data_IF_116746624717
#
_entry.id   IF_116746624717
#
_cell.length_a   1.000
_cell.length_b   1.000
_cell.length_c   1.000
_cell.angle_alpha   90.00
_cell.angle_beta   90.00
_cell.angle_gamma   90.00
#
_symmetry.space_group_name_H-M   'P 1'
#
loop_
_entity.id
_entity.type
_entity.pdbx_description
1 polymer ?
#
# COMPACT_ATOMS: atom_id res chain seq x y z
N UNK A 1 -31.96 -10.11 23.75
CA UNK A 1 -31.12 -10.82 24.04
C UNK A 1 -30.31 -9.66 24.06
N UNK A 2 -29.58 -8.89 25.06
CA UNK A 2 -28.52 -7.86 25.35
C UNK A 2 -27.09 -7.97 24.28
N UNK A 3 -26.97 -7.11 23.10
CA UNK A 3 -25.42 -7.43 22.19
C UNK A 3 -24.87 -7.81 23.46
N UNK A 4 -23.83 -8.08 22.88
CA UNK A 4 -22.71 -9.15 23.71
C UNK A 4 -21.29 -7.84 23.36
N UNK A 5 -21.00 -6.81 24.26
CA UNK A 5 -20.09 -5.73 23.86
C UNK A 5 -18.77 -6.60 23.13
N UNK A 6 -18.82 -6.49 21.67
CA UNK A 6 -17.22 -7.02 21.29
C UNK A 6 -16.77 -6.01 21.17
N UNK A 7 -15.60 -6.44 21.71
CA UNK A 7 -14.10 -5.53 21.73
C UNK A 7 -14.23 -5.17 20.20
N UNK A 8 -13.43 -3.66 20.59
CA UNK A 8 -13.37 -2.74 18.79
C UNK A 8 -11.82 -3.45 18.33
N UNK A 9 -11.53 -4.96 18.12
CA UNK A 9 -10.43 -5.34 17.46
C UNK A 9 -10.11 -4.74 16.54
N UNK A 10 -11.14 -4.50 15.60
CA UNK A 10 -10.35 -4.02 14.33
C UNK A 10 -10.20 -2.97 14.14
N UNK A 11 -9.89 -2.06 14.87
CA UNK A 11 -9.22 -0.44 15.81
C UNK A 11 -7.96 -0.84 15.93
N UNK A 12 -8.23 -1.69 16.95
CA UNK A 12 -6.64 -1.77 17.64
C UNK A 12 -5.58 -2.61 16.58
N UNK A 13 -5.80 -3.73 16.07
CA UNK A 13 -5.38 -4.32 14.99
C UNK A 13 -5.06 -3.55 13.55
N UNK A 14 -5.85 -2.03 13.32
CA UNK A 14 -5.14 -0.70 11.92
C UNK A 14 -4.55 -0.09 13.07
N UNK A 15 -4.57 0.28 14.03
CA UNK A 15 -3.80 1.39 14.34
C UNK A 15 -2.39 0.63 14.82
N UNK A 16 -2.97 -0.99 15.99
CA UNK A 16 -1.39 -1.33 15.77
C UNK A 16 -0.48 -1.96 14.45
N UNK A 17 -0.91 -2.17 13.61
CA UNK A 17 -0.43 -1.83 12.20
C UNK A 17 0.42 -0.77 11.62
N UNK A 18 -0.46 0.70 11.61
CA UNK A 18 0.03 2.05 11.74
C UNK A 18 1.37 2.28 12.18
N UNK A 19 1.29 1.90 13.64
CA UNK A 19 2.29 1.85 14.83
C UNK A 19 3.60 1.16 13.95
N UNK A 20 3.15 -0.28 13.49
CA UNK A 20 4.29 -0.99 13.38
C UNK A 20 5.11 -0.85 12.24
N UNK A 21 4.40 0.10 11.02
CA UNK A 21 4.97 0.36 9.76
C UNK A 21 6.04 1.70 10.51
N UNK A 22 5.15 2.72 10.91
CA UNK A 22 5.97 4.22 11.34
C UNK A 22 7.35 3.29 12.40
N UNK A 23 7.45 2.30 13.10
CA UNK A 23 8.31 1.91 13.65
C UNK A 23 9.71 1.66 12.95
N UNK A 24 9.17 0.79 11.65
CA UNK A 24 9.80 0.35 11.13
C UNK A 24 10.40 1.45 10.27
N UNK A 25 9.69 2.37 9.51
CA UNK A 25 10.55 3.18 8.86
C UNK A 25 10.91 4.11 9.35
N UNK A 26 10.61 4.38 10.73
CA UNK A 26 12.07 5.05 12.01
C UNK A 26 12.90 4.15 11.86
N UNK A 27 13.09 2.92 12.26
CA UNK A 27 13.94 1.93 11.84
C UNK A 27 15.03 1.79 10.88
N UNK A 28 14.34 2.03 9.87
CA UNK A 28 15.01 1.53 8.52
C UNK A 28 15.28 2.79 7.93
N UNK A 29 14.99 4.63 8.64
CA UNK A 29 15.70 5.33 8.05
C UNK A 29 16.94 6.09 8.29
N UNK A 30 17.98 5.32 9.00
CA UNK A 30 19.48 5.35 9.04
C UNK A 30 19.98 4.96 8.00
N UNK A 31 19.29 4.39 7.26
CA UNK A 31 19.97 3.34 5.82
C UNK A 31 19.84 3.98 4.55
N UNK A 32 18.86 5.41 4.95
CA UNK A 32 18.76 5.92 3.75
C UNK A 32 20.14 6.18 2.74
N UNK A 33 19.93 6.86 1.28
CA UNK A 33 21.17 6.41 0.11
C UNK A 33 21.65 4.71 -0.16
N UNK A 34 20.85 3.79 0.61
CA UNK A 34 21.28 2.70 0.16
C UNK A 34 19.87 2.35 -1.06
N UNK A 35 20.73 1.32 -1.94
CA UNK A 35 19.15 1.50 -3.11
C UNK A 35 18.40 1.19 -2.59
N UNK A 36 17.08 1.42 -2.85
CA UNK A 36 15.71 1.49 -2.77
C UNK A 36 14.76 1.49 -1.15
N UNK A 37 15.80 1.98 -0.72
CA UNK A 37 15.82 2.60 0.98
C UNK A 37 14.06 3.55 0.75
N UNK A 38 14.35 4.58 0.10
CA UNK A 38 13.58 5.65 0.38
C UNK A 38 11.95 4.87 -0.70
N UNK A 39 11.93 4.33 -1.42
CA UNK A 39 10.97 3.55 -1.95
C UNK A 39 10.69 2.64 -0.70
N UNK A 40 11.04 2.28 0.20
CA UNK A 40 10.55 1.20 0.90
C UNK A 40 10.14 2.41 2.34
N UNK A 41 10.85 3.37 2.60
CA UNK A 41 9.82 4.40 2.70
C UNK A 41 8.84 4.75 3.11
N UNK A 42 8.10 5.18 1.97
CA UNK A 42 7.49 5.22 0.72
C UNK A 42 5.92 4.29 0.93
N UNK A 43 6.38 2.96 0.97
CA UNK A 43 6.01 2.25 1.14
C UNK A 43 5.11 1.70 3.08
N UNK A 44 6.24 2.02 3.93
CA UNK A 44 5.79 1.91 5.34
C UNK A 44 4.71 3.50 5.46
N UNK A 45 5.19 4.53 4.81
CA UNK A 45 4.68 5.80 4.99
C UNK A 45 2.99 5.70 4.47
N UNK A 46 2.97 5.28 2.98
CA UNK A 46 1.68 4.80 3.08
C UNK A 46 0.58 3.45 3.11
N UNK A 47 1.14 2.83 3.85
CA UNK A 47 0.61 1.52 4.96
C UNK A 47 0.15 2.11 6.22
N UNK A 48 0.87 3.07 6.71
CA UNK A 48 0.85 4.18 7.84
C UNK A 48 -0.40 4.74 7.70
N UNK A 49 -0.20 5.71 6.63
CA UNK A 49 -1.14 6.15 6.37
C UNK A 49 -2.80 5.56 6.65
N UNK A 50 -3.04 4.40 5.02
CA UNK A 50 -3.92 3.61 5.08
C UNK A 50 -4.58 2.92 6.65
N UNK A 51 -3.44 2.61 7.54
CA UNK A 51 -3.62 1.92 8.82
C UNK A 51 -4.36 3.18 9.68
N UNK A 52 -3.83 4.07 9.91
CA UNK A 52 -4.36 5.12 10.85
C UNK A 52 -5.91 5.60 10.21
N UNK A 53 -5.83 5.97 9.39
CA UNK A 53 -6.84 6.38 8.54
C UNK A 53 -8.22 5.70 8.69
N UNK A 54 -8.12 4.16 8.47
CA UNK A 54 -9.28 2.99 8.40
C UNK A 54 -9.51 2.74 10.12
N UNK A 55 -8.37 3.20 10.88
CA UNK A 55 -8.19 2.86 12.37
C UNK A 55 -9.18 3.72 13.07
N UNK A 56 -8.82 4.78 12.55
CA UNK A 56 -9.49 6.08 13.11
C UNK A 56 -10.99 6.63 12.56
N UNK A 57 -11.31 6.31 11.30
CA UNK A 57 -12.08 5.83 10.59
C UNK A 57 -13.41 5.18 11.10
N UNK A 58 -12.75 3.85 12.14
CA UNK A 58 -14.29 3.22 12.55
C UNK A 58 -14.53 3.44 13.91
N UNK A 59 -13.76 4.34 14.26
CA UNK A 59 -13.92 4.99 15.58
C UNK A 59 -15.05 6.84 15.01
N UNK A 60 -15.13 6.70 14.51
CA UNK A 60 -15.76 8.42 13.85
C UNK A 60 -17.04 8.12 13.54
N UNK A 61 -17.97 8.81 13.93
CA UNK A 61 -19.54 8.67 12.98
C UNK A 61 -19.80 10.18 12.42
N UNK A 62 -19.10 10.89 12.46
CA UNK A 62 -19.18 12.20 11.52
C UNK A 62 -18.61 11.52 9.54
N UNK A 63 -20.22 11.86 9.06
CA UNK A 63 -20.23 11.25 7.94
C UNK A 63 -19.31 11.83 6.87
N UNK A 64 -18.66 13.32 7.03
CA UNK A 64 -17.70 14.35 6.53
C UNK A 64 -16.31 13.74 6.96
N UNK A 65 -16.15 13.32 8.13
CA UNK A 65 -14.88 13.30 8.59
C UNK A 65 -14.90 11.59 7.93
N UNK A 66 -15.80 10.86 8.24
CA UNK A 66 -15.58 9.62 7.99
C UNK A 66 -15.19 9.45 6.36
N UNK A 67 -16.13 10.03 5.57
CA UNK A 67 -15.20 9.75 4.27
C UNK A 67 -14.19 10.56 3.69
N UNK A 68 -13.47 11.66 3.96
CA UNK A 68 -12.15 11.83 4.40
C UNK A 68 -11.12 10.51 4.70
N UNK A 69 -11.26 9.94 5.80
CA UNK A 69 -10.71 9.25 6.21
C UNK A 69 -10.93 7.63 5.13
N UNK A 70 -11.78 7.33 4.71
CA UNK A 70 -12.28 6.24 3.94
C UNK A 70 -11.03 6.96 2.46
N UNK A 71 -11.10 8.10 1.94
CA UNK A 71 -10.38 8.56 0.83
C UNK A 71 -8.77 8.52 1.41
N UNK A 72 -8.64 8.82 2.77
CA UNK A 72 -7.15 8.34 2.49
C UNK A 72 -6.43 7.19 2.75
N UNK A 73 -7.25 6.43 3.21
CA UNK A 73 -7.53 4.79 3.14
C UNK A 73 -6.71 4.34 1.97
N UNK A 74 -7.80 4.85 1.42
CA UNK A 74 -7.54 4.28 -0.71
C UNK A 74 -6.30 5.07 -0.97
N UNK A 75 -5.82 6.13 -0.60
CA UNK A 75 -4.61 6.91 -1.01
C UNK A 75 -3.76 6.04 -0.93
N UNK A 76 -3.54 5.74 1.01
CA UNK A 76 -2.59 4.65 0.73
C UNK A 76 -2.53 3.12 0.44
N UNK A 77 -3.65 2.45 -0.66
CA UNK A 77 -3.90 1.79 -0.89
C UNK A 77 -3.21 1.72 -2.06
N UNK A 78 -3.73 2.69 -3.21
CA UNK A 78 -3.37 3.34 -4.33
C UNK A 78 -1.49 3.51 -4.72
N UNK A 79 -1.08 4.36 -3.63
CA UNK A 79 0.43 4.41 -3.58
C UNK A 79 1.60 3.29 -3.20
N UNK A 80 0.78 2.24 -1.95
CA UNK A 80 1.14 1.29 -1.33
C UNK A 80 2.11 0.55 -2.81
N UNK A 81 1.30 0.03 -3.87
CA UNK A 81 1.57 -1.20 -4.70
C UNK A 81 2.80 -0.48 -5.64
N UNK A 82 2.20 1.03 -6.33
CA UNK A 82 3.80 1.89 -6.81
C UNK A 82 5.17 1.96 -5.75
N UNK A 83 4.96 1.87 -5.21
CA UNK A 83 5.78 2.19 -3.93
C UNK A 83 6.94 1.27 -3.77
N UNK A 84 6.24 0.13 -3.50
CA UNK A 84 6.53 -1.45 -3.29
C UNK A 84 7.68 -1.83 -4.80
N UNK A 85 6.74 -1.72 -5.82
CA UNK A 85 7.67 -2.26 -7.27
C UNK A 85 8.68 -0.73 -7.54
N UNK A 86 8.61 0.71 -6.80
CA UNK A 86 9.85 1.14 -6.69
C UNK A 86 11.18 0.45 -5.83
N UNK A 87 10.67 0.01 -4.82
CA UNK A 87 11.43 -0.46 -4.12
C UNK A 87 12.13 -1.65 -4.50
N UNK A 88 11.19 -2.66 -4.92
CA UNK A 88 11.81 -4.07 -5.80
C UNK A 88 12.90 -3.68 -7.11
N UNK A 89 12.62 -2.61 -7.85
CA UNK A 89 13.05 -2.35 -9.03
C UNK A 89 14.86 -2.19 -8.68
N UNK A 90 14.68 -0.92 -6.96
CA UNK A 90 16.33 -0.35 -7.43
C UNK A 90 16.70 -1.57 -6.16
N UNK A 91 16.32 -2.24 -5.54
CA UNK A 91 16.57 -3.32 -4.60
C UNK A 91 17.38 -4.44 -5.22
N UNK A 92 16.74 -4.52 -6.27
CA UNK A 92 17.23 -5.66 -7.46
C UNK A 92 18.31 -5.42 -8.37
N UNK A 93 18.84 -3.81 -8.54
CA UNK A 93 19.60 -3.76 -8.99
C UNK A 93 19.12 -2.85 -10.67
N UNK A 94 17.68 -2.82 -10.87
CA UNK A 94 16.95 -2.86 -11.67
C UNK A 94 16.90 -1.25 -11.73
N UNK A 95 17.56 0.15 -11.45
CA UNK A 95 17.11 1.08 -10.80
C UNK A 95 17.11 2.34 -12.62
N UNK A 96 17.36 1.81 -13.44
CA UNK A 96 17.14 2.23 -14.83
C UNK A 96 15.70 1.93 -15.54
N UNK A 97 15.34 1.07 -14.92
CA UNK A 97 13.74 0.57 -15.33
C UNK A 97 12.86 1.76 -14.62
N UNK A 98 13.36 2.51 -13.64
CA UNK A 98 12.54 3.28 -12.45
C UNK A 98 12.25 4.56 -13.77
N UNK A 99 13.02 4.82 -14.63
CA UNK A 99 13.42 5.56 -15.53
C UNK A 99 12.45 5.31 -16.95
N UNK A 100 11.62 4.22 -16.93
CA UNK A 100 10.96 3.32 -18.09
C UNK A 100 9.82 3.92 -18.33
N UNK A 101 8.83 4.16 -19.16
CA UNK A 101 7.86 4.11 -19.58
C UNK A 101 7.14 3.60 -19.29
N UNK A 102 7.28 2.78 -18.42
CA UNK A 102 6.01 1.72 -17.59
C UNK A 102 5.86 1.96 -16.16
N UNK A 103 7.21 2.17 -15.82
CA UNK A 103 7.12 2.77 -14.28
C UNK A 103 6.37 4.29 -14.13
N UNK A 104 6.89 5.22 -15.10
CA UNK A 104 6.23 6.53 -15.14
C UNK A 104 4.79 6.16 -15.53
N UNK A 105 3.99 5.11 -16.46
CA UNK A 105 3.38 4.46 -16.23
C UNK A 105 2.14 4.66 -15.05
N UNK A 106 3.16 3.56 -14.32
CA UNK A 106 2.23 3.21 -12.82
C UNK A 106 2.50 4.42 -12.03
N UNK A 107 3.33 5.54 -11.89
CA UNK A 107 2.94 6.92 -10.72
C UNK A 107 1.58 7.85 -11.63
N UNK A 108 1.48 7.40 -13.07
CA UNK A 108 1.01 8.00 -13.40
C UNK A 108 -0.59 7.59 -13.26
N UNK A 109 -0.69 6.53 -13.25
CA UNK A 109 -1.45 5.99 -12.45
C UNK A 109 -2.21 6.61 -11.14
N UNK A 110 -1.23 6.83 -10.52
CA UNK A 110 -1.01 6.50 -8.86
C UNK A 110 -1.95 8.13 -9.22
N UNK A 111 -1.56 9.27 -9.82
CA UNK A 111 -1.81 10.39 -9.60
C UNK A 111 -3.09 10.45 -10.46
N UNK A 112 -3.62 10.30 -11.37
CA UNK A 112 -4.98 9.68 -11.91
C UNK A 112 -5.80 9.43 -10.95
N UNK A 113 -5.52 8.18 -10.57
CA UNK A 113 -6.53 7.54 -9.34
C UNK A 113 -6.22 8.32 -8.07
N UNK A 114 -5.51 9.36 -7.80
CA UNK A 114 -5.70 10.20 -6.98
C UNK A 114 -6.25 10.82 -7.08
N UNK A 115 -6.51 11.43 -8.32
CA UNK A 115 -7.13 12.78 -8.92
C UNK A 115 -8.45 12.95 -8.71
N UNK A 116 -9.32 10.93 -9.30
CA UNK A 116 -10.47 10.58 -9.32
C UNK A 116 -11.00 10.27 -7.74
N UNK A 117 -10.22 10.06 -6.92
CA UNK A 117 -10.69 9.98 -5.54
C UNK A 117 -10.45 11.11 -4.94
N UNK A 118 -10.33 11.78 -5.08
CA UNK A 118 -10.74 13.06 -4.17
C UNK A 118 -11.37 13.80 -5.22
N UNK A 119 -11.66 13.93 -6.27
CA UNK A 119 -12.96 14.21 -6.92
C UNK A 119 -14.49 13.00 -7.06
N UNK A 120 -14.04 11.92 -6.22
CA UNK A 120 -15.22 11.03 -6.01
C UNK A 120 -16.69 11.68 -6.10
N UNK A 121 -16.97 12.57 -4.92
CA UNK A 121 -18.01 13.41 -4.71
C UNK A 121 -19.01 13.58 -6.49
N UNK A 122 -18.14 13.81 -7.27
CA UNK A 122 -18.99 14.61 -8.30
C UNK A 122 -19.17 13.16 -9.74
N UNK A 123 -18.40 12.23 -9.38
CA UNK A 123 -19.22 10.80 -10.46
C UNK A 123 -18.73 9.42 -9.87
N UNK A 124 -18.53 9.35 -8.38
CA UNK A 124 -18.81 8.05 -8.23
C UNK A 124 -17.74 7.43 -8.35
N UNK A 125 -16.79 7.31 -9.00
CA UNK A 125 -15.66 6.42 -10.02
C UNK A 125 -14.95 5.19 -8.64
N UNK A 126 -14.67 5.68 -7.76
CA UNK A 126 -13.99 4.79 -6.71
C UNK A 126 -15.57 4.28 -5.72
N UNK A 127 -16.73 5.37 -5.26
CA UNK A 127 -17.15 4.32 -4.90
C UNK A 127 -18.90 5.38 -4.95
N UNK A 128 -19.89 4.66 -4.30
CA UNK A 128 -21.49 5.08 -4.23
C UNK A 128 -22.29 4.43 -3.20
N UNK A 129 -23.43 5.41 -2.94
CA UNK A 129 -24.04 4.88 -1.92
C UNK A 129 -23.12 5.02 -0.16
N UNK A 130 -22.62 5.73 -0.09
CA UNK A 130 -21.62 5.73 1.10
C UNK A 130 -22.62 6.11 2.45
N UNK A 131 -22.83 4.79 3.18
CA UNK A 131 -23.73 4.55 4.09
C UNK A 131 -23.10 4.23 5.70
N UNK A 132 -23.10 4.72 6.46
CA UNK A 132 -22.68 3.88 8.07
C UNK A 132 -23.53 3.05 8.01
N UNK A 133 -22.58 1.52 8.50
CA UNK A 133 -23.55 0.40 8.40
C UNK A 133 -21.97 0.03 9.65
N UNK A 134 -22.53 -0.09 11.37
CA UNK A 134 -21.79 -0.25 11.93
C UNK A 134 -21.83 -2.10 12.63
N UNK A 135 -20.75 -2.71 12.31
CA UNK A 135 -20.30 -3.50 12.88
C UNK A 135 -19.40 -4.20 14.04
N UNK A 136 -19.49 -4.86 14.98
CA UNK A 136 -18.44 -5.14 15.96
C UNK A 136 -18.26 -4.06 16.94
N UNK A 137 -19.06 -3.10 16.86
CA UNK A 137 -19.14 -2.06 17.72
C UNK A 137 -18.27 -0.78 17.22
N UNK A 138 -18.07 -0.93 16.17
CA UNK A 138 -17.12 0.07 15.20
C UNK A 138 -17.89 1.06 13.89
N UNK A 139 -17.84 1.90 13.69
CA UNK A 139 -17.99 2.80 12.84
C UNK A 139 -17.67 2.32 11.21
N UNK A 140 -17.83 1.06 11.37
CA UNK A 140 -18.30 0.79 9.98
C UNK A 140 -18.75 1.44 8.93
N UNK A 141 -18.51 1.38 7.37
CA UNK A 141 -19.10 1.84 5.95
C UNK A 141 -19.38 0.57 5.07
N UNK A 142 -20.91 0.58 4.42
CA UNK A 142 -21.54 0.28 3.50
C UNK A 142 -21.33 1.29 2.20
N UNK A 143 -20.50 0.35 1.43
CA UNK A 143 -20.84 1.49 -0.31
C UNK A 143 -20.54 0.41 -1.81
N UNK A 144 -20.87 0.57 -2.45
CA UNK A 144 -20.81 0.04 -4.02
C UNK A 144 -19.39 0.02 -4.37
N UNK A 145 -18.52 -0.64 -4.70
CA UNK A 145 -17.17 -0.25 -5.60
C UNK A 145 -17.99 0.21 -7.42
N UNK A 146 -17.24 1.26 -6.96
CA UNK A 146 -17.37 2.52 -8.55
C UNK A 146 -16.12 1.25 -9.54
N UNK A 147 -16.61 1.73 -10.87
CA UNK A 147 -15.64 0.97 -11.84
C UNK A 147 -13.97 1.09 -11.16
N UNK A 148 -13.44 2.14 -11.12
CA UNK A 148 -11.75 2.59 -11.43
C UNK A 148 -11.76 2.16 -9.48
N UNK A 149 -12.24 1.84 -8.78
CA UNK A 149 -11.99 1.01 -7.02
C UNK A 149 -11.47 -0.41 -8.29
N UNK A 150 -12.14 -0.94 -8.74
CA UNK A 150 -11.67 -2.22 -9.46
C UNK A 150 -10.38 -2.26 -9.78
N UNK A 151 -9.76 -1.14 -11.16
CA UNK A 151 -9.18 -0.68 -11.73
C UNK A 151 -7.94 -0.58 -10.98
N UNK A 152 -8.23 -0.01 -9.87
CA UNK A 152 -6.98 0.31 -8.81
C UNK A 152 -6.79 -1.01 -8.34
N UNK A 153 -7.48 -1.77 -7.87
CA UNK A 153 -7.33 -3.22 -6.86
C UNK A 153 -6.29 -4.37 -7.66
N UNK A 154 -6.74 -4.44 -8.92
CA UNK A 154 -6.62 -5.00 -10.08
C UNK A 154 -5.23 -4.99 -10.32
N UNK A 155 -4.98 -3.21 -10.97
CA UNK A 155 -3.58 -3.04 -10.80
C UNK A 155 -2.47 -2.80 -9.85
N UNK A 156 -3.03 -2.56 -8.28
CA UNK A 156 -2.55 -2.93 -7.58
C UNK A 156 -1.74 -4.46 -6.78
N UNK A 157 -2.88 -5.13 -7.51
CA UNK A 157 -2.45 -6.59 -7.50
C UNK A 157 -1.31 -7.11 -8.13
N UNK A 158 -1.19 -6.65 -9.59
CA UNK A 158 -0.45 -6.89 -10.77
C UNK A 158 0.54 -5.77 -10.14
N UNK A 159 0.94 -4.87 -9.82
CA UNK A 159 2.51 -4.44 -9.07
C UNK A 159 3.02 -4.88 -8.08
N UNK A 160 2.33 -5.45 -6.97
CA UNK A 160 2.71 -6.23 -5.61
C UNK A 160 3.07 -7.86 -6.49
N UNK A 161 2.30 -8.10 -7.59
CA UNK A 161 2.97 -9.58 -7.89
C UNK A 161 4.26 -9.78 -8.35
N UNK A 162 4.19 -8.79 -9.23
CA UNK A 162 5.59 -8.10 -9.99
C UNK A 162 6.65 -7.81 -9.31
N UNK A 163 6.27 -6.88 -8.38
CA UNK A 163 7.54 -6.75 -7.13
C UNK A 163 7.85 -8.22 -6.30
N UNK A 164 7.62 -9.02 -5.59
CA UNK A 164 7.53 -10.31 -5.01
C UNK A 164 7.96 -10.92 -6.00
N UNK A 165 7.86 -10.75 -7.53
CA UNK A 165 8.32 -11.41 -8.51
C UNK A 165 9.86 -11.55 -8.16
N UNK A 166 10.10 -9.86 -8.87
CA UNK A 166 11.98 -9.45 -8.83
C UNK A 166 12.69 -9.67 -7.84
N UNK A 167 11.79 -9.54 -6.44
CA UNK A 167 12.82 -10.02 -5.64
C UNK A 167 12.85 -11.26 -5.58
N UNK A 168 11.99 -12.45 -5.53
CA UNK A 168 12.19 -13.47 -5.45
C UNK A 168 13.27 -14.20 -6.51
N UNK A 169 13.06 -13.90 -7.79
CA UNK A 169 13.90 -13.49 -8.82
C UNK A 169 15.17 -13.60 -8.60
N UNK A 170 15.84 -12.66 -7.89
CA UNK A 170 16.77 -12.04 -7.28
C UNK A 170 17.54 -12.95 -6.23
N UNK A 171 16.90 -13.50 -5.07
CA UNK A 171 17.06 -14.08 -3.86
C UNK A 171 17.47 -15.44 -4.23
N UNK A 172 16.74 -16.24 -5.10
CA UNK A 172 17.13 -17.52 -6.43
C UNK A 172 18.70 -17.24 -6.85
N UNK A 173 18.44 -15.93 -7.58
CA UNK A 173 19.63 -15.67 -8.46
C UNK A 173 21.20 -15.97 -7.41
N UNK A 174 20.98 -15.09 -6.84
CA UNK A 174 22.14 -15.12 -5.28
C UNK A 174 22.48 -16.15 -5.10
N UNK A 175 21.68 -17.01 -4.77
CA UNK A 175 21.20 -18.65 -3.70
C UNK A 175 22.80 -19.58 -4.56
N UNK A 176 22.20 -19.26 -6.00
CA UNK A 176 22.66 -20.42 -6.96
C UNK A 176 24.35 -19.74 -6.68
N UNK A 177 24.73 -18.59 -7.06
CA UNK A 177 26.12 -17.68 -6.90
C UNK A 177 27.41 -18.29 -6.12
N UNK A 178 26.43 -18.30 -5.05
CA UNK A 178 27.17 -19.08 -3.76
C UNK A 178 27.85 -21.01 -3.68
N UNK A 179 26.77 -21.75 -4.54
CA UNK A 179 27.25 -22.26 -4.93
C UNK A 179 27.81 -23.40 -6.16
N UNK A 180 28.62 -22.11 -6.70
CA UNK A 180 29.55 -22.68 -7.83
C UNK A 180 31.16 -22.14 -6.73
N UNK A 181 31.75 -23.27 -6.67
CA UNK A 181 32.89 -22.93 -6.07
C UNK A 181 34.09 -22.15 -7.31
N UNK A 182 34.46 -20.90 -7.25
CA UNK A 182 35.89 -20.28 -7.93
C UNK A 182 36.31 -21.24 -8.20
N UNK A 183 36.44 -21.98 -9.65
CA UNK A 183 37.50 -22.51 -9.71
C UNK A 183 38.72 -21.66 -10.79
N UNK A 184 39.52 -21.41 -9.75
CA UNK A 184 40.70 -20.84 -10.02
C UNK A 184 41.16 -21.45 -11.29
N UNK A 185 41.21 -20.90 -12.44
CA UNK A 185 42.42 -21.14 -13.84
C UNK A 185 43.60 -20.52 -12.80
N UNK A 186 44.25 -21.20 -12.66
CA UNK A 186 45.63 -21.33 -12.93
C UNK A 186 46.32 -22.06 -13.46
N UNK A 187 46.67 -21.10 -14.39
CA UNK A 187 47.68 -21.92 -15.95
C UNK A 187 49.00 -21.79 -15.32
#
# INVERSE_FOLDING_TARGET
MLPVPVPPWPVLGSLAGGVGAVWLAWTIRQYRGKPGVDWFLLVFAAQALWCFAYGTGLLVTDPLLRKVLEGATWLGIIWTGIAFLGFALEYTGRGEVIRSRLFVGSVGFGLLSTALLVTNPAHGAFWTGFTHDPIFGVATVSYAFGPWAYVVVAVGSVLVASAVFLLVDTLLSYGESRRKPRRSRRG
#
